data_IF_033881378307
#
_entry.id   IF_033881378307
#
_cell.length_a   1.000
_cell.length_b   1.000
_cell.length_c   1.000
_cell.angle_alpha   90.00
_cell.angle_beta   90.00
_cell.angle_gamma   90.00
#
_symmetry.space_group_name_H-M   'P 1'
#
loop_
_entity.id
_entity.type
_entity.pdbx_description
1 polymer ?
#
# COMPACT_ATOMS: atom_id res chain seq x y z
N UNK A 1 -29.66 -11.51 -5.73
CA UNK A 1 -29.11 -10.50 -4.62
C UNK A 1 -27.41 -10.21 -5.07
N UNK A 2 -27.75 -8.93 -5.31
CA UNK A 2 -26.47 -8.36 -5.79
C UNK A 2 -25.68 -7.85 -4.67
N UNK A 3 -25.70 -7.80 -3.46
CA UNK A 3 -24.38 -7.03 -2.63
C UNK A 3 -23.83 -6.03 -3.16
N UNK A 4 -23.96 -5.36 -3.92
CA UNK A 4 -22.58 -4.16 -4.64
C UNK A 4 -22.09 -3.53 -2.92
N UNK A 5 -20.81 -4.11 -2.55
CA UNK A 5 -20.44 -3.31 -1.71
C UNK A 5 -19.38 -2.03 -2.31
N UNK A 6 -20.03 -1.56 -2.57
CA UNK A 6 -18.72 0.12 -2.75
C UNK A 6 -19.39 0.68 -1.89
N UNK A 7 -19.27 0.58 -0.70
CA UNK A 7 -18.84 1.81 0.37
C UNK A 7 -17.77 2.49 0.05
N UNK A 8 -17.36 3.17 -0.31
CA UNK A 8 -16.59 4.38 -0.44
C UNK A 8 -15.93 4.93 0.54
N UNK A 9 -14.99 3.57 1.32
CA UNK A 9 -14.30 3.76 2.34
C UNK A 9 -13.34 4.69 2.56
N UNK A 10 -13.60 6.09 2.80
CA UNK A 10 -12.86 7.02 2.13
C UNK A 10 -11.59 6.87 3.04
N UNK A 11 -10.24 6.53 1.90
CA UNK A 11 -9.25 5.90 2.42
C UNK A 11 -8.32 7.38 3.32
N UNK A 12 -7.91 7.03 4.65
CA UNK A 12 -7.31 8.16 5.06
C UNK A 12 -6.15 8.99 4.42
N UNK A 13 -6.13 10.33 5.04
CA UNK A 13 -5.06 10.79 4.11
C UNK A 13 -3.55 11.34 4.77
N UNK A 14 -3.87 10.82 6.18
CA UNK A 14 -3.09 10.45 6.91
C UNK A 14 -1.89 9.13 7.03
N UNK A 15 -0.73 9.32 6.64
CA UNK A 15 0.14 8.00 6.75
C UNK A 15 -0.68 6.90 7.83
N UNK A 16 -0.72 7.74 8.94
CA UNK A 16 -1.22 6.90 10.38
C UNK A 16 -1.93 6.29 10.12
N UNK A 17 -3.00 6.60 9.79
CA UNK A 17 -4.42 6.35 9.97
C UNK A 17 -4.38 5.31 8.81
N UNK A 18 -3.87 6.16 7.20
CA UNK A 18 -3.85 4.87 6.97
C UNK A 18 -3.28 3.64 7.08
N UNK A 19 -2.44 3.77 7.72
CA UNK A 19 -1.26 2.42 8.12
C UNK A 19 -2.32 1.48 8.54
N UNK A 20 -3.13 2.45 9.81
CA UNK A 20 -4.06 1.14 10.49
C UNK A 20 -5.39 1.09 9.62
N UNK A 21 -5.85 1.62 9.42
CA UNK A 21 -6.93 1.03 8.04
C UNK A 21 -6.47 0.08 6.71
N UNK A 22 -5.17 -0.08 6.22
CA UNK A 22 -4.58 -1.22 6.09
C UNK A 22 -4.24 -2.46 6.56
N UNK A 23 -3.85 -2.01 7.97
CA UNK A 23 -3.67 -3.48 8.29
C UNK A 23 -5.04 -4.05 8.48
N UNK A 24 -6.04 -3.19 9.04
CA UNK A 24 -7.46 -3.43 9.54
C UNK A 24 -7.46 -4.50 7.95
N UNK A 25 -7.56 -3.78 6.55
CA UNK A 25 -7.48 -4.66 5.52
C UNK A 25 -7.04 -5.77 5.08
N UNK A 26 -6.04 -5.53 5.22
CA UNK A 26 -5.44 -7.11 5.57
C UNK A 26 -5.41 -7.97 6.04
N UNK A 27 -5.65 -7.75 7.81
CA UNK A 27 -6.28 -8.90 8.82
C UNK A 27 -7.50 -9.29 7.80
N UNK A 28 -8.63 -8.52 7.86
CA UNK A 28 -9.76 -9.33 7.35
C UNK A 28 -9.56 -10.21 6.21
N UNK A 29 -8.11 -10.19 5.01
CA UNK A 29 -7.83 -11.01 4.15
C UNK A 29 -6.90 -11.77 4.87
N UNK A 30 -6.54 -12.31 5.90
CA UNK A 30 -5.82 -13.32 6.70
C UNK A 30 -4.09 -12.75 6.53
N UNK A 31 -4.22 -11.35 5.72
CA UNK A 31 -2.82 -10.85 5.90
C UNK A 31 -1.96 -9.95 6.59
N UNK A 32 -1.03 -9.53 7.05
CA UNK A 32 -0.48 -9.14 7.49
C UNK A 32 0.99 -8.26 7.00
N UNK A 33 1.50 -7.17 7.46
CA UNK A 33 2.86 -6.25 6.80
C UNK A 33 3.97 -7.37 6.77
N UNK A 34 3.79 -8.16 7.93
CA UNK A 34 5.07 -8.96 8.15
C UNK A 34 4.96 -9.97 6.93
N UNK A 35 3.50 -10.70 6.35
CA UNK A 35 3.61 -11.92 5.52
C UNK A 35 3.94 -11.22 4.35
N UNK A 36 3.16 -9.85 3.53
CA UNK A 36 3.38 -9.26 2.82
C UNK A 36 5.18 -8.69 2.31
N UNK A 37 5.76 -8.50 3.30
CA UNK A 37 7.31 -8.61 3.30
C UNK A 37 7.58 -9.77 3.32
N UNK A 38 7.88 -10.40 3.95
CA UNK A 38 8.02 -12.21 3.59
C UNK A 38 8.03 -12.39 2.20
N UNK A 39 6.75 -12.37 2.04
CA UNK A 39 6.52 -12.58 -0.06
C UNK A 39 7.92 -11.82 -0.79
N UNK A 40 7.78 -10.65 -0.16
CA UNK A 40 8.60 -9.83 -0.76
C UNK A 40 10.01 -10.14 -0.69
N UNK A 41 10.32 -10.94 0.06
CA UNK A 41 11.87 -11.50 0.79
C UNK A 41 12.92 -10.10 1.52
N UNK A 42 11.83 -9.34 1.96
CA UNK A 42 12.51 -8.08 3.03
C UNK A 42 12.16 -8.21 4.52
N UNK A 43 12.97 -7.64 5.25
CA UNK A 43 12.57 -7.45 6.88
C UNK A 43 11.04 -7.21 6.89
N UNK A 44 10.98 -8.00 8.30
CA UNK A 44 9.10 -8.27 8.75
C UNK A 44 8.73 -6.82 8.72
N UNK A 45 9.21 -5.84 8.86
CA UNK A 45 8.95 -4.53 9.09
C UNK A 45 8.83 -3.53 7.77
N UNK A 46 9.09 -3.86 7.37
CA UNK A 46 9.19 -3.48 5.53
C UNK A 46 8.37 -2.61 5.09
N UNK A 47 7.09 -3.70 4.90
CA UNK A 47 5.87 -3.45 4.80
C UNK A 47 4.98 -1.98 5.15
N UNK A 48 5.51 -2.17 6.70
CA UNK A 48 4.98 -1.18 7.63
C UNK A 48 5.61 0.11 7.53
N UNK A 49 7.05 0.31 7.28
CA UNK A 49 7.68 1.30 6.97
C UNK A 49 7.31 1.79 5.64
N UNK A 50 6.85 1.47 4.68
CA UNK A 50 6.50 1.93 3.22
C UNK A 50 5.51 2.50 3.16
N UNK A 51 4.54 2.27 4.57
CA UNK A 51 3.79 3.52 5.07
C UNK A 51 3.95 4.52 5.02
N UNK A 52 5.00 4.85 5.92
CA UNK A 52 5.97 5.99 6.02
C UNK A 52 6.86 6.80 4.90
N UNK A 53 7.75 5.34 4.78
CA UNK A 53 9.03 5.87 3.46
C UNK A 53 8.38 5.11 2.33
N UNK A 54 8.81 6.58 1.22
CA UNK A 54 8.59 5.74 -0.10
C UNK A 54 9.50 4.25 -0.27
N UNK A 55 8.91 3.54 -0.85
CA UNK A 55 9.17 2.09 -1.50
C UNK A 55 7.99 1.25 -2.83
N UNK A 56 8.59 1.68 -3.68
CA UNK A 56 7.89 1.32 -4.94
C UNK A 56 7.26 -0.35 -5.23
N UNK A 57 8.55 -1.53 -4.60
CA UNK A 57 8.11 -2.40 -4.67
C UNK A 57 7.23 -3.05 -3.62
N UNK A 58 7.06 -2.16 -2.90
CA UNK A 58 6.19 -2.37 -1.21
C UNK A 58 5.44 -2.27 -1.39
N UNK A 59 4.98 -0.79 -1.92
CA UNK A 59 3.48 0.11 -1.77
C UNK A 59 2.40 -0.76 -2.87
N UNK A 60 3.27 -1.23 -4.14
CA UNK A 60 2.81 -2.03 -4.87
C UNK A 60 1.87 -3.53 -4.38
N UNK A 61 3.03 -4.11 -3.83
CA UNK A 61 2.85 -5.43 -3.17
C UNK A 61 1.99 -5.24 -2.26
N UNK A 62 1.09 -4.11 -0.84
CA UNK A 62 0.39 -3.72 -0.22
C UNK A 62 -0.54 -3.56 -1.12
N UNK A 63 -0.72 -2.94 -2.44
CA UNK A 63 -1.66 -2.25 -3.65
C UNK A 63 -2.68 -3.62 -3.69
N UNK A 64 -1.63 -4.51 -4.28
CA UNK A 64 -1.93 -6.05 -4.85
C UNK A 64 -2.65 -6.98 -4.01
N UNK A 65 -2.01 -6.79 -2.29
CA UNK A 65 -2.70 -7.52 -1.17
C UNK A 65 -3.99 -6.95 -0.82
N UNK A 66 -4.49 -5.92 -1.46
CA UNK A 66 -5.38 -5.32 -1.48
C UNK A 66 -6.54 -4.97 -2.59
N UNK A 67 -5.81 -5.69 -3.70
CA UNK A 67 -7.04 -5.75 -5.37
C UNK A 67 -6.83 -4.17 -5.38
N UNK A 68 -6.16 -3.22 -4.88
CA UNK A 68 -6.25 -1.56 -5.49
C UNK A 68 -5.17 -1.30 -6.04
N UNK A 69 -5.72 -0.76 -7.13
CA UNK A 69 -4.33 0.46 -7.69
C UNK A 69 -3.30 1.23 -7.03
N UNK A 70 -2.26 0.98 -6.99
CA UNK A 70 -1.18 1.57 -5.69
C UNK A 70 -1.44 3.16 -5.96
N UNK A 71 -2.39 3.75 -7.13
CA UNK A 71 -2.40 5.30 -6.45
C UNK A 71 -3.53 5.74 -6.08
N UNK A 72 -4.57 4.74 -5.99
CA UNK A 72 -4.86 4.63 -5.08
C UNK A 72 -5.17 4.72 -3.22
N UNK A 73 -4.19 3.92 -3.28
CA UNK A 73 -3.45 3.53 -1.82
C UNK A 73 -2.73 4.82 -1.56
N UNK A 74 -1.66 5.36 -2.49
CA UNK A 74 -0.60 6.29 -2.31
C UNK A 74 -0.96 7.35 -3.47
N UNK A 75 -1.92 8.01 -3.06
CA UNK A 75 -2.09 9.29 -4.70
C UNK A 75 -1.03 10.38 -4.23
N UNK A 76 -0.40 10.67 -3.23
CA UNK A 76 0.67 11.64 -2.88
C UNK A 76 2.04 11.04 -3.38
N UNK A 77 2.44 9.54 -3.97
CA UNK A 77 3.50 9.05 -4.45
C UNK A 77 3.35 8.34 -5.66
N UNK A 78 1.95 7.98 -6.54
CA UNK A 78 1.77 7.35 -7.71
C UNK A 78 0.58 8.42 -8.48
N UNK A 79 1.21 8.71 -9.68
CA UNK A 79 -0.26 8.67 -10.54
C UNK A 79 -1.32 7.90 -11.02
N UNK A 80 -2.25 8.51 -12.05
CA UNK A 80 -3.69 7.82 -12.44
C UNK A 80 -2.97 6.41 -13.18
N UNK A 81 -1.95 6.56 -13.51
CA UNK A 81 -1.26 5.19 -14.00
C UNK A 81 -0.16 4.02 -13.54
N UNK A 82 -0.28 4.43 -12.27
CA UNK A 82 0.70 4.01 -11.02
C UNK A 82 1.81 4.10 -11.79
N UNK A 83 2.15 4.86 -12.16
CA UNK A 83 3.85 5.76 -12.05
C UNK A 83 4.21 6.81 -11.36
N UNK A 84 5.14 6.49 -10.65
CA UNK A 84 6.10 7.56 -9.67
C UNK A 84 5.69 9.00 -9.90
N UNK A 85 5.43 9.91 -9.40
CA UNK A 85 5.67 11.26 -9.53
C UNK A 85 6.68 12.03 -9.23
N UNK A 86 7.41 11.45 -8.17
CA UNK A 86 8.69 12.09 -7.80
C UNK A 86 9.43 10.32 -7.86
N UNK A 87 10.18 10.64 -8.64
CA UNK A 87 11.81 9.64 -8.66
C UNK A 87 12.55 9.73 -7.73
N UNK A 88 13.10 8.72 -6.96
CA UNK A 88 13.80 8.72 -5.92
C UNK A 88 15.11 9.02 -6.18
N UNK A 89 15.69 10.22 -5.72
CA UNK A 89 16.86 10.39 -5.47
C UNK A 89 17.77 9.19 -5.19
N UNK A 90 18.47 8.08 -5.84
CA UNK A 90 19.09 6.41 -5.59
C UNK A 90 19.14 6.20 -6.67
N UNK A 91 18.64 6.25 -7.92
CA UNK A 91 18.95 5.11 -9.00
C UNK A 91 19.68 5.90 -10.10
N UNK A 92 20.57 7.00 -9.38
CA UNK A 92 22.01 7.13 -10.35
C UNK A 92 23.43 7.05 -9.09
N UNK A 93 23.36 6.13 -9.40
CA UNK A 93 25.38 5.38 -9.86
C UNK A 93 25.61 4.06 -9.38
#
# INVERSE_FOLDING_TARGET
MHMGMNSQKTLPTEPHERAVWVLGQLRLRGESYASISRKAGKSRFAARQAMYQPSAELERALADALEMPVHQLFPERFDGKGRRIHQERGAAA
#
